data_IF_287873280788
#
_entry.id   IF_287873280788
#
_cell.length_a   1.000
_cell.length_b   1.000
_cell.length_c   1.000
_cell.angle_alpha   90.00
_cell.angle_beta   90.00
_cell.angle_gamma   90.00
#
_symmetry.space_group_name_H-M   'P 1'
#
loop_
_entity.id
_entity.type
_entity.pdbx_description
1 polymer ?
#
# COMPACT_ATOMS: atom_id res chain seq x y z
N UNK A 1 55.72 -23.07 5.74
CA UNK A 1 54.72 -22.93 4.86
C UNK A 1 53.06 -23.32 5.66
N UNK A 2 53.12 -23.98 6.29
CA UNK A 2 51.40 -24.29 6.58
C UNK A 2 50.51 -23.08 7.37
N UNK A 3 51.53 -22.24 7.84
CA UNK A 3 50.54 -21.46 8.47
C UNK A 3 49.94 -20.38 7.65
N UNK A 4 50.61 -19.84 6.71
CA UNK A 4 50.58 -18.82 5.48
C UNK A 4 49.31 -19.66 5.13
N UNK A 5 49.27 -20.68 4.46
CA UNK A 5 47.96 -21.55 3.58
C UNK A 5 47.12 -21.11 4.62
N UNK A 6 46.58 -21.41 5.93
CA UNK A 6 45.57 -21.61 6.59
C UNK A 6 44.81 -19.55 7.18
N UNK A 7 46.03 -18.88 6.46
CA UNK A 7 45.51 -17.52 6.66
C UNK A 7 44.98 -16.93 5.54
N UNK A 8 44.94 -17.71 4.37
CA UNK A 8 44.07 -17.62 3.27
C UNK A 8 43.06 -18.40 3.19
N UNK A 9 42.38 -19.86 3.60
CA UNK A 9 41.96 -20.02 3.69
C UNK A 9 40.67 -20.03 4.21
N UNK A 10 40.67 -19.02 5.76
CA UNK A 10 39.94 -18.96 6.72
C UNK A 10 39.13 -17.77 6.00
N UNK A 11 39.64 -16.61 5.47
CA UNK A 11 39.31 -15.62 4.80
C UNK A 11 38.37 -15.81 3.15
N UNK A 12 38.84 -16.67 2.68
CA UNK A 12 38.26 -17.60 1.57
C UNK A 12 37.15 -18.12 1.95
N UNK A 13 36.78 -19.10 3.79
CA UNK A 13 35.80 -19.83 3.67
C UNK A 13 34.84 -19.34 4.20
N UNK A 14 34.88 -17.57 5.04
CA UNK A 14 33.94 -16.94 5.44
C UNK A 14 33.10 -15.75 4.06
N UNK A 15 34.36 -15.95 3.38
CA UNK A 15 33.60 -14.92 1.75
C UNK A 15 32.63 -15.77 1.28
N UNK A 16 32.72 -17.00 1.24
CA UNK A 16 31.78 -18.15 0.65
C UNK A 16 30.49 -18.08 1.47
N UNK A 17 30.84 -18.40 2.48
CA UNK A 17 29.88 -18.32 3.64
C UNK A 17 28.55 -16.92 3.69
N UNK A 18 29.07 -16.24 3.40
CA UNK A 18 28.68 -14.43 3.20
C UNK A 18 28.24 -14.83 1.59
N UNK A 19 28.47 -15.01 0.78
CA UNK A 19 27.91 -15.31 -0.49
C UNK A 19 26.88 -16.14 -0.97
N UNK A 20 26.87 -16.88 0.07
CA UNK A 20 25.97 -18.31 -0.28
C UNK A 20 24.75 -17.86 0.84
N UNK A 21 24.94 -17.65 2.21
CA UNK A 21 24.04 -16.43 2.68
C UNK A 21 23.11 -15.52 1.87
N UNK A 22 23.97 -14.48 1.18
CA UNK A 22 23.10 -13.28 0.51
C UNK A 22 22.29 -14.07 -0.85
N UNK A 23 23.15 -14.80 -1.62
CA UNK A 23 22.18 -15.44 -2.67
C UNK A 23 20.50 -16.29 -1.93
N UNK A 24 20.94 -16.95 -0.75
CA UNK A 24 19.70 -17.66 0.03
C UNK A 24 18.72 -16.29 0.33
N UNK A 25 19.03 -15.01 0.72
CA UNK A 25 18.32 -14.19 1.42
C UNK A 25 17.70 -13.64 0.21
N UNK A 26 18.29 -13.10 -0.76
CA UNK A 26 17.63 -12.55 -2.09
C UNK A 26 17.27 -13.40 -2.83
N UNK A 27 17.22 -14.91 -2.76
CA UNK A 27 15.75 -15.83 -3.86
C UNK A 27 14.91 -15.54 -2.30
N UNK A 28 14.88 -15.88 -1.51
CA UNK A 28 14.11 -15.81 -0.47
C UNK A 28 13.05 -14.27 -0.27
N UNK A 29 13.79 -13.09 -0.64
CA UNK A 29 12.89 -11.90 -0.35
C UNK A 29 12.20 -12.10 -1.42
N UNK A 30 13.17 -12.71 -3.21
CA UNK A 30 11.99 -12.25 -4.39
C UNK A 30 10.92 -13.55 -4.31
N UNK A 31 10.84 -14.54 -3.55
CA UNK A 31 9.52 -15.39 -3.45
C UNK A 31 8.67 -15.29 -2.53
N UNK A 32 8.97 -14.24 -1.47
CA UNK A 32 8.40 -13.64 -0.56
C UNK A 32 7.24 -12.30 -1.07
N UNK A 33 8.09 -11.67 -1.92
CA UNK A 33 7.69 -10.84 -3.09
C UNK A 33 6.43 -11.08 -4.08
N UNK A 34 6.76 -12.00 -4.53
CA UNK A 34 5.70 -12.64 -5.46
C UNK A 34 4.67 -13.30 -4.45
N UNK A 35 4.62 -13.71 -3.08
CA UNK A 35 3.34 -13.97 -2.35
C UNK A 35 2.86 -12.63 -2.27
N UNK A 36 3.33 -11.68 -1.81
CA UNK A 36 2.82 -9.98 -1.14
C UNK A 36 1.67 -9.81 -2.70
N UNK A 37 2.85 -10.07 -3.77
CA UNK A 37 1.84 -8.86 -4.98
C UNK A 37 0.42 -10.34 -5.15
N UNK A 38 0.46 -11.31 -5.09
CA UNK A 38 -0.36 -12.25 -5.60
C UNK A 38 -1.38 -11.54 -3.99
N UNK A 39 -1.00 -11.64 -3.01
CA UNK A 39 -2.24 -11.21 -1.93
C UNK A 39 -3.09 -10.30 -2.22
N UNK A 40 -2.17 -9.06 -2.74
CA UNK A 40 -2.66 -7.54 -2.94
C UNK A 40 -3.02 -7.67 -4.15
N UNK A 41 -3.58 -8.99 -4.92
CA UNK A 41 -4.22 -9.13 -6.21
C UNK A 41 -5.54 -9.52 -5.42
N UNK A 42 -5.83 -10.54 -4.77
CA UNK A 42 -6.69 -11.26 -4.14
C UNK A 42 -7.30 -10.38 -2.49
N UNK A 43 -6.84 -9.60 -2.40
CA UNK A 43 -6.89 -9.20 -1.09
C UNK A 43 -8.60 -10.10 -0.15
N UNK A 44 -9.45 -10.05 -1.04
CA UNK A 44 -10.55 -10.82 -0.20
C UNK A 44 -10.48 -12.29 -0.11
N UNK A 45 -9.81 -12.55 -0.81
CA UNK A 45 -9.04 -14.34 -0.22
C UNK A 45 -8.24 -14.52 0.57
N UNK A 46 -7.69 -13.03 1.06
CA UNK A 46 -5.69 -13.63 1.59
C UNK A 46 -6.92 -13.24 3.25
N UNK A 47 -6.63 -14.24 4.15
CA UNK A 47 -7.04 -13.97 5.86
C UNK A 47 -5.52 -13.22 6.18
N UNK A 48 -5.95 -12.87 7.28
CA UNK A 48 -4.79 -11.94 8.23
C UNK A 48 -4.25 -13.24 8.89
N UNK A 49 -4.03 -14.72 8.68
CA UNK A 49 -3.01 -15.20 9.23
C UNK A 49 -2.05 -15.15 7.86
N UNK A 50 -2.50 -15.38 6.73
CA UNK A 50 -1.09 -15.57 5.75
C UNK A 50 -0.46 -13.88 5.55
N UNK A 51 -1.10 -12.82 5.83
CA UNK A 51 -0.35 -11.66 6.14
C UNK A 51 0.51 -11.79 7.45
N UNK A 52 0.13 -12.23 8.46
CA UNK A 52 1.37 -12.46 9.55
C UNK A 52 2.22 -13.18 8.72
N UNK A 53 2.31 -14.79 8.29
CA UNK A 53 3.04 -15.98 7.90
C UNK A 53 3.89 -15.06 6.91
N UNK A 54 3.81 -14.10 6.13
CA UNK A 54 4.27 -13.41 5.05
C UNK A 54 5.33 -12.50 5.78
N UNK A 55 5.03 -11.83 6.36
CA UNK A 55 5.50 -10.62 7.63
C UNK A 55 6.91 -11.19 8.04
N UNK A 56 6.40 -12.61 8.88
CA UNK A 56 7.67 -13.93 9.11
C UNK A 56 8.67 -14.17 8.09
N UNK A 57 8.42 -14.40 7.37
CA UNK A 57 9.13 -14.88 5.97
C UNK A 57 9.79 -13.78 5.61
N UNK A 58 9.62 -11.98 5.80
CA UNK A 58 10.32 -11.11 5.53
C UNK A 58 11.34 -10.88 7.03
N UNK A 59 10.75 -10.96 8.14
CA UNK A 59 11.60 -10.76 9.49
C UNK A 59 12.60 -11.92 8.99
N UNK A 60 12.28 -13.24 9.04
CA UNK A 60 13.57 -13.60 8.72
C UNK A 60 15.20 -13.42 7.87
N UNK A 61 14.58 -12.74 6.69
CA UNK A 61 15.37 -11.95 5.81
C UNK A 61 15.77 -11.20 6.43
N UNK A 62 15.57 -10.43 6.92
CA UNK A 62 16.11 -9.39 7.83
C UNK A 62 16.95 -9.52 9.29
N UNK A 63 16.98 -10.92 9.83
CA UNK A 63 17.22 -11.51 10.74
C UNK A 63 18.69 -11.93 10.03
N UNK A 64 18.57 -12.69 8.97
CA UNK A 64 20.19 -13.04 8.26
C UNK A 64 20.63 -11.75 8.05
N UNK A 65 20.28 -10.74 7.41
CA UNK A 65 21.03 -9.77 6.90
C UNK A 65 19.97 -8.03 7.09
N UNK A 66 20.33 -7.82 8.48
CA UNK A 66 19.82 -7.04 8.56
C UNK A 66 20.46 -5.59 8.05
N UNK A 67 21.55 -5.49 7.47
CA UNK A 67 22.07 -4.07 6.74
C UNK A 67 22.16 -4.96 4.98
N UNK A 68 21.73 -6.23 5.00
CA UNK A 68 22.00 -6.24 3.26
C UNK A 68 21.77 -5.99 2.14
N UNK A 69 21.84 -6.32 1.16
CA UNK A 69 20.94 -5.45 -0.01
C UNK A 69 19.40 -4.72 -0.18
N UNK A 70 18.84 -6.55 0.45
CA UNK A 70 17.34 -5.83 0.09
C UNK A 70 16.61 -5.05 1.79
N UNK A 71 17.68 -5.33 2.49
CA UNK A 71 17.00 -4.72 3.58
C UNK A 71 16.29 -3.58 4.22
N UNK A 72 16.32 -2.64 3.18
CA UNK A 72 15.26 -1.53 3.27
C UNK A 72 14.00 -1.97 2.15
N UNK A 73 14.39 -2.43 1.51
CA UNK A 73 13.07 -3.35 0.50
C UNK A 73 12.06 -3.86 1.55
N UNK A 74 13.07 -4.91 2.47
CA UNK A 74 12.31 -6.44 3.36
C UNK A 74 11.51 -5.17 4.30
N UNK A 75 12.11 -4.13 5.15
CA UNK A 75 11.53 -3.07 5.80
C UNK A 75 10.10 -2.56 5.65
N UNK A 76 10.42 -2.25 4.17
CA UNK A 76 8.90 -1.74 3.44
C UNK A 76 8.27 -2.34 2.51
N UNK A 77 8.53 -4.17 2.88
CA UNK A 77 7.46 -5.32 2.56
C UNK A 77 6.83 -5.74 3.74
N UNK A 78 7.64 -5.69 4.88
CA UNK A 78 6.61 -5.61 6.04
C UNK A 78 5.62 -4.50 6.48
N UNK A 79 6.61 -3.42 6.44
CA UNK A 79 5.42 -1.88 6.26
C UNK A 79 4.28 -2.14 5.05
N UNK A 80 4.55 -2.80 4.53
CA UNK A 80 3.39 -2.88 3.27
C UNK A 80 2.55 -3.70 3.65
N UNK A 81 2.90 -4.90 4.52
CA UNK A 81 1.88 -6.29 4.93
C UNK A 81 1.16 -5.91 6.07
N UNK A 82 2.03 -4.81 6.67
CA UNK A 82 0.86 -4.17 8.12
C UNK A 82 -0.24 -2.91 7.41
N UNK A 83 0.16 -2.59 6.45
CA UNK A 83 -0.71 -1.72 5.81
C UNK A 83 -2.11 -2.25 5.56
N UNK A 84 -1.93 -3.64 4.86
CA UNK A 84 -2.87 -4.13 4.13
C UNK A 84 -3.47 -5.09 4.96
N UNK A 85 -3.10 -5.49 6.57
CA UNK A 85 -3.61 -5.73 7.25
C UNK A 85 -4.80 -4.92 8.40
N UNK A 86 -3.91 -3.53 8.13
CA UNK A 86 -4.99 -2.54 8.61
C UNK A 86 -6.09 -2.24 8.03
N UNK A 87 -6.02 -2.25 6.51
CA UNK A 87 -7.49 -2.36 5.82
C UNK A 87 -8.25 -3.63 5.82
N UNK A 88 -7.74 -4.54 6.54
CA UNK A 88 -8.74 -5.78 6.57
C UNK A 88 -10.20 -5.31 7.69
N UNK A 89 -11.40 -5.99 7.35
CA UNK A 89 -12.29 -5.55 8.15
C UNK A 89 -12.47 -6.60 9.64
N UNK A 90 -11.82 -6.30 10.55
CA UNK A 90 -11.50 -6.82 11.60
C UNK A 90 -11.14 -5.70 13.10
N UNK A 91 -11.58 -6.40 14.13
CA UNK A 91 -11.11 -5.52 15.41
C UNK A 91 -9.55 -5.44 15.66
N UNK A 92 -8.63 -6.01 14.82
CA UNK A 92 -7.49 -5.46 15.08
C UNK A 92 -6.56 -4.41 14.16
N UNK A 93 -7.20 -3.90 13.47
CA UNK A 93 -7.17 -2.38 12.53
C UNK A 93 -5.97 -1.28 13.60
N UNK A 94 -6.63 -1.16 14.83
CA UNK A 94 -5.89 -0.13 15.21
C UNK A 94 -4.46 -0.42 15.69
N UNK A 95 -4.22 -1.58 15.99
CA UNK A 95 -3.30 -2.35 16.13
C UNK A 95 -2.36 -2.93 14.95
N UNK A 96 -2.65 -3.04 13.99
CA UNK A 96 -1.94 -3.01 12.44
C UNK A 96 -1.19 -1.79 12.08
N UNK A 97 -2.40 -0.79 12.49
CA UNK A 97 -1.48 0.93 12.11
C UNK A 97 -0.29 1.11 13.20
N UNK A 98 -0.68 0.29 14.49
CA UNK A 98 0.53 1.12 15.05
C UNK A 98 1.92 -0.04 14.84
N UNK A 99 1.45 -1.31 14.32
CA UNK A 99 2.81 -2.07 13.67
C UNK A 99 2.96 -1.68 12.39
N UNK A 100 2.45 -1.34 11.44
CA UNK A 100 2.86 -0.38 10.46
C UNK A 100 3.66 0.90 10.58
N UNK A 101 3.32 1.75 12.01
CA UNK A 101 4.18 3.08 12.28
C UNK A 101 5.73 2.33 12.84
N UNK A 102 5.33 1.43 13.43
CA UNK A 102 7.06 1.11 13.82
C UNK A 102 7.78 0.47 12.73
N UNK A 103 7.35 -0.72 11.92
CA UNK A 103 7.80 -0.59 10.74
C UNK A 103 8.47 0.07 9.68
N UNK A 104 7.70 1.29 9.32
CA UNK A 104 8.07 2.82 8.62
C UNK A 104 9.21 3.04 9.93
N UNK A 105 9.22 3.70 11.19
CA UNK A 105 10.14 4.02 11.70
C UNK A 105 11.32 3.45 11.68
N UNK A 106 11.28 2.26 11.52
CA UNK A 106 12.55 1.40 11.52
C UNK A 106 12.98 1.46 10.21
N UNK A 107 12.83 1.39 9.13
CA UNK A 107 12.78 1.97 7.60
C UNK A 107 13.59 3.31 7.90
N UNK A 108 13.11 3.91 8.12
CA UNK A 108 13.59 5.45 7.73
C UNK A 108 15.32 5.41 9.38
N UNK A 109 14.94 4.51 10.27
CA UNK A 109 16.19 4.95 11.26
C UNK A 109 17.25 4.30 10.57
N UNK A 110 17.03 3.28 10.29
CA UNK A 110 18.04 1.96 9.76
C UNK A 110 18.75 2.15 8.51
N UNK A 111 18.01 2.58 7.72
CA UNK A 111 18.25 2.94 6.25
C UNK A 111 18.12 4.81 5.55
N UNK A 112 18.85 5.30 6.27
CA UNK A 112 18.69 6.82 5.54
C UNK A 112 18.59 7.28 4.09
N UNK A 113 19.07 6.41 3.43
CA UNK A 113 19.29 6.39 2.20
C UNK A 113 18.20 6.01 0.93
N UNK A 114 17.53 5.20 1.76
CA UNK A 114 16.12 4.18 1.02
C UNK A 114 15.43 5.11 0.24
N UNK A 115 15.52 4.65 -1.07
CA UNK A 115 14.39 5.69 -1.95
C UNK A 115 12.85 5.67 -1.40
N UNK A 116 12.71 4.86 -0.29
CA UNK A 116 10.97 4.56 0.03
C UNK A 116 11.06 6.07 1.28
N UNK A 117 12.33 6.67 1.89
CA UNK A 117 11.67 7.47 2.85
C UNK A 117 10.87 8.33 2.40
N UNK A 118 10.70 9.02 1.49
CA UNK A 118 9.36 10.18 1.16
C UNK A 118 7.98 9.35 1.63
N UNK A 119 7.87 8.42 0.55
CA UNK A 119 6.33 7.14 0.64
C UNK A 119 6.24 7.13 2.50
N UNK A 120 7.51 6.96 2.97
CA UNK A 120 7.30 6.24 4.32
C UNK A 120 6.92 7.16 5.72
N UNK A 121 7.21 8.39 5.43
CA UNK A 121 6.52 9.99 5.68
C UNK A 121 5.23 9.83 5.64
N UNK A 122 4.84 9.83 4.37
CA UNK A 122 3.60 9.67 3.94
C UNK A 122 2.48 8.90 4.56
N UNK A 123 2.76 7.55 4.35
CA UNK A 123 2.16 6.10 4.99
C UNK A 123 2.12 6.73 5.81
N UNK A 124 3.44 6.87 7.57
CA UNK A 124 3.22 7.48 8.74
C UNK A 124 1.93 8.51 9.12
N UNK A 125 1.90 9.16 8.10
CA UNK A 125 1.15 10.64 8.03
C UNK A 125 -0.05 10.24 8.27
N UNK A 126 -0.75 9.29 7.41
CA UNK A 126 -1.98 7.83 7.00
C UNK A 126 -2.14 7.60 8.36
N UNK A 127 -1.57 6.16 8.85
CA UNK A 127 -1.38 5.71 9.96
C UNK A 127 -1.84 6.37 11.65
N UNK A 128 -0.61 7.65 11.16
CA UNK A 128 -1.14 8.78 12.11
C UNK A 128 -3.15 9.23 12.36
N UNK A 129 -3.44 9.67 11.29
CA UNK A 129 -4.28 10.16 10.87
C UNK A 129 -5.43 9.05 11.21
N UNK A 130 -5.12 7.97 10.79
CA UNK A 130 -6.39 7.00 11.29
C UNK A 130 -5.93 6.31 12.50
N UNK A 131 -5.78 6.47 13.33
CA UNK A 131 -5.25 6.03 14.91
C UNK A 131 -5.66 7.28 15.55
N UNK A 132 -6.73 8.66 15.07
CA UNK A 132 -6.59 10.09 15.11
C UNK A 132 -6.34 10.36 16.17
N UNK A 133 -4.83 10.60 15.79
CA UNK A 133 -3.47 11.67 16.06
C UNK A 133 -3.02 12.39 15.11
N UNK A 134 -4.11 13.60 14.77
CA UNK A 134 -3.46 14.24 13.50
C UNK A 134 -2.84 15.58 14.18
N UNK A 135 -2.31 15.64 14.88
CA UNK A 135 -0.83 15.98 14.97
C UNK A 135 0.25 15.80 14.64
N UNK A 136 0.50 14.11 14.88
CA UNK A 136 1.67 13.56 14.64
C UNK A 136 1.51 13.17 13.04
N UNK A 137 -0.12 13.01 12.33
CA UNK A 137 0.06 13.08 11.18
C UNK A 137 0.23 14.36 10.07
N UNK A 138 0.16 15.55 11.00
CA UNK A 138 0.41 16.68 9.99
C UNK A 138 2.20 16.64 10.04
N UNK A 139 2.60 16.53 10.92
CA UNK A 139 3.71 16.67 11.26
C UNK A 139 4.24 15.73 9.93
N UNK A 140 4.52 14.52 10.07
CA UNK A 140 4.44 13.97 9.13
C UNK A 140 4.89 14.15 7.43
N UNK A 141 3.28 14.31 7.00
CA UNK A 141 2.98 15.08 6.04
C UNK A 141 3.87 16.19 5.56
N UNK A 142 4.00 17.02 6.97
CA UNK A 142 4.77 19.01 6.52
C UNK A 142 6.62 17.90 6.61
N UNK A 143 6.88 17.02 6.85
CA UNK A 143 8.19 16.54 6.71
C UNK A 143 8.24 16.04 5.10
N UNK A 144 7.40 15.84 4.52
CA UNK A 144 7.55 14.95 3.07
C UNK A 144 7.51 16.21 2.24
N UNK A 145 7.13 17.45 2.47
CA UNK A 145 6.91 18.73 2.11
C UNK A 145 7.83 19.65 2.01
N UNK A 146 8.39 19.90 3.25
CA UNK A 146 9.75 20.13 3.71
C UNK A 146 11.07 19.86 3.16
N UNK A 147 11.29 18.02 3.16
CA UNK A 147 12.31 17.51 2.99
C UNK A 147 12.74 16.84 1.21
N UNK A 148 11.39 16.36 1.09
CA UNK A 148 11.22 16.34 -0.32
C UNK A 148 10.35 16.63 -1.47
N UNK A 149 10.22 17.95 -1.59
CA UNK A 149 9.40 18.81 -2.07
C UNK A 149 9.20 18.31 -3.70
N UNK A 150 10.03 17.97 -4.13
CA UNK A 150 10.28 17.16 -5.83
C UNK A 150 9.66 15.89 -5.91
N UNK A 151 9.23 15.30 -4.60
CA UNK A 151 9.51 13.92 -4.99
C UNK A 151 7.39 13.66 -5.12
N UNK A 152 7.63 12.51 -5.98
CA UNK A 152 5.98 12.14 -6.75
C UNK A 152 4.78 11.83 -5.66
N UNK A 153 5.07 11.82 -4.51
CA UNK A 153 4.24 11.44 -3.13
C UNK A 153 3.77 13.00 -2.76
N UNK A 154 4.08 13.99 -2.74
CA UNK A 154 3.69 15.59 -2.58
C UNK A 154 2.61 15.54 -3.13
N UNK A 155 2.19 15.50 -4.11
CA UNK A 155 0.97 16.08 -4.34
C UNK A 155 -0.39 14.80 -3.56
N UNK A 156 0.03 14.20 -3.69
CA UNK A 156 -1.12 13.23 -2.53
C UNK A 156 -0.83 13.59 -1.23
N UNK A 157 0.25 13.82 -1.14
CA UNK A 157 0.69 14.76 0.52
C UNK A 157 -0.22 15.92 1.11
N UNK A 158 -0.13 16.74 -0.13
CA UNK A 158 -1.14 17.99 -0.16
C UNK A 158 -2.25 17.80 0.57
N UNK A 159 -2.85 16.43 -0.70
CA UNK A 159 -4.53 16.38 -0.85
C UNK A 159 -4.87 15.59 0.86
N UNK A 160 -3.77 14.60 1.35
CA UNK A 160 -4.08 14.51 2.88
C UNK A 160 -4.20 15.48 4.02
N UNK A 161 -3.22 16.56 3.75
CA UNK A 161 -3.19 17.78 4.77
C UNK A 161 -3.91 18.46 4.53
N UNK A 162 -4.64 18.65 3.27
CA UNK A 162 -6.07 19.69 3.13
C UNK A 162 -6.90 18.73 4.20
N UNK A 163 -7.41 17.50 3.40
CA UNK A 163 -8.43 16.22 4.51
C UNK A 163 -8.29 16.60 6.05
N UNK A 164 -7.23 16.63 6.40
CA UNK A 164 -6.60 16.84 7.85
C UNK A 164 -7.27 17.79 8.14
N UNK A 165 -6.49 18.65 7.35
CA UNK A 165 -7.12 20.39 7.89
C UNK A 165 -8.67 20.27 8.13
N UNK A 166 -9.59 20.19 7.15
CA UNK A 166 -11.14 20.64 7.35
C UNK A 166 -11.52 19.50 8.05
N UNK A 167 -11.48 18.32 8.42
CA UNK A 167 -11.41 17.56 9.69
C UNK A 167 -11.32 17.99 10.97
N UNK A 168 -10.27 18.98 11.18
CA UNK A 168 -9.92 19.55 12.67
C UNK A 168 -10.65 20.73 12.72
N UNK A 169 -11.28 21.45 11.47
CA UNK A 169 -12.02 22.64 11.62
C UNK A 169 -13.37 22.36 12.16
N UNK A 170 -13.67 21.35 10.80
CA UNK A 170 -15.09 20.90 11.29
C UNK A 170 -15.68 20.40 12.97
N UNK A 171 -14.69 19.66 13.47
CA UNK A 171 -14.59 18.76 14.70
C UNK A 171 -14.45 20.43 15.85
N UNK A 172 -13.57 21.19 15.34
CA UNK A 172 -14.09 22.54 16.61
C UNK A 172 -15.07 23.71 16.37
N UNK A 173 -15.66 23.20 14.78
CA UNK A 173 -17.18 23.84 14.68
C UNK A 173 -18.15 23.46 15.69
N UNK A 174 -18.21 21.37 15.10
CA UNK A 174 -18.90 21.11 16.21
C UNK A 174 -18.87 21.04 18.00
N UNK A 175 -17.93 21.37 18.11
CA UNK A 175 -17.42 21.90 19.54
C UNK A 175 -17.76 22.80 19.86
N UNK A 176 -17.92 23.70 19.01
CA UNK A 176 -18.60 25.51 19.33
C UNK A 176 -19.96 25.68 19.03
N UNK A 177 -20.73 24.62 17.89
CA UNK A 177 -22.13 25.20 18.04
C UNK A 177 -22.92 23.65 19.22
N UNK A 178 -21.78 23.06 19.79
CA UNK A 178 -22.62 22.21 21.02
C UNK A 178 -22.54 23.17 22.36
N UNK A 179 -21.79 23.74 22.34
CA UNK A 179 -20.83 24.88 23.27
C UNK A 179 -22.79 25.91 23.64
N UNK A 180 -22.80 26.16 22.17
CA UNK A 180 -23.65 27.63 22.14
C UNK A 180 -25.01 27.15 21.89
N UNK A 181 -25.46 25.55 21.89
CA UNK A 181 -27.09 25.41 22.14
C UNK A 181 -27.07 24.86 23.22
N UNK A 182 -28.20 25.47 24.10
CA UNK A 182 -28.64 24.49 25.49
C UNK A 182 -29.60 23.99 24.86
N UNK A 183 -29.37 22.47 25.64
CA UNK A 183 -30.17 21.60 25.39
C UNK A 183 -31.78 21.74 25.69
N UNK A 184 -33.09 22.13 24.87
CA UNK A 184 -33.92 22.79 24.63
C UNK A 184 -34.36 21.15 25.02
N UNK A 185 -35.06 20.46 26.18
CA UNK A 185 -36.18 19.57 26.31
C UNK A 185 -37.38 20.13 25.54
N UNK A 186 -37.75 18.80 24.66
CA UNK A 186 -39.28 19.11 23.89
C UNK A 186 -39.91 19.03 25.50
N UNK A 187 -40.71 19.96 25.85
CA UNK A 187 -41.73 20.16 26.57
C UNK A 187 -42.81 19.32 25.69
N UNK A 188 -43.31 18.32 26.34
CA UNK A 188 -44.20 17.51 25.96
C UNK A 188 -46.04 18.28 26.60
N UNK A 189 -46.74 18.92 25.61
CA UNK A 189 -47.40 19.62 25.44
C UNK A 189 -48.48 18.41 24.59
N UNK A 190 -49.28 17.59 25.45
CA UNK A 190 -50.34 16.62 24.94
C UNK A 190 -51.38 17.74 24.18
N UNK A 191 -51.32 17.36 22.74
CA UNK A 191 -52.79 17.85 22.09
C UNK A 191 -53.29 16.41 21.36
N UNK A 192 -54.04 15.64 22.47
CA UNK A 192 -55.11 15.05 22.06
C UNK A 192 -56.29 15.66 21.19
N UNK A 193 -56.16 15.16 20.19
CA UNK A 193 -57.59 15.31 19.09
C UNK A 193 -57.23 13.66 18.33
N UNK A 194 -58.05 12.92 18.49
CA UNK A 194 -58.79 11.55 18.17
C UNK A 194 -59.40 11.57 16.76
N UNK A 195 -58.95 10.54 16.35
CA UNK A 195 -59.81 10.11 15.11
C UNK A 195 -60.55 10.20 13.91
N UNK A 196 -59.91 10.36 12.75
CA UNK A 196 -60.71 9.33 11.53
C UNK A 196 -60.02 9.33 10.35
N UNK A 197 -59.25 7.78 10.27
CA UNK A 197 -59.64 7.09 8.48
C UNK A 197 -60.31 6.87 8.19
N UNK A 198 -60.67 6.90 7.13
CA UNK A 198 -60.44 5.68 6.19
C UNK A 198 -59.77 5.96 4.93
N UNK A 199 -59.39 4.65 4.77
CA UNK A 199 -58.89 4.16 2.97
C UNK A 199 -59.40 4.42 1.60
N UNK A 200 -58.27 4.81 0.90
CA UNK A 200 -59.17 4.53 -0.54
C UNK A 200 -57.72 3.35 -1.17
N UNK A 201 -58.20 2.15 -1.71
CA UNK A 201 -57.44 1.49 -1.88
C UNK A 201 -58.43 1.14 -3.45
N UNK A 202 -57.74 0.90 -4.68
CA UNK A 202 -58.19 0.20 -5.43
C UNK A 202 -58.23 0.51 -6.98
N UNK A 203 -57.68 -0.77 -7.69
CA UNK A 203 -58.31 -0.62 -9.62
C UNK A 203 -57.31 0.10 -10.16
N UNK A 204 -56.98 0.04 -11.52
CA UNK A 204 -56.50 -1.44 -12.34
C UNK A 204 -56.78 -1.12 -13.94
N UNK A 205 -55.68 -2.04 -15.17
CA UNK A 205 -55.95 -1.88 -16.31
C UNK A 205 -55.15 -1.62 -17.31
N UNK A 206 -54.41 -2.41 -17.68
CA UNK A 206 -53.89 -2.93 -18.77
C UNK A 206 -53.09 -2.40 -19.95
N UNK A 207 -52.10 -2.61 -19.95
CA UNK A 207 -51.26 -3.39 -21.27
C UNK A 207 -51.29 -1.96 -22.47
N UNK A 208 -49.85 -2.08 -23.37
CA UNK A 208 -49.50 -2.18 -25.04
C UNK A 208 -48.17 -2.37 -25.19
N UNK A 209 -47.95 -3.43 -25.51
CA UNK A 209 -46.83 -4.11 -25.93
C UNK A 209 -46.13 -3.08 -27.29
N UNK A 210 -44.52 -2.99 -27.43
CA UNK A 210 -44.05 -2.74 -28.72
C UNK A 210 -43.09 -2.95 -28.86
N UNK A 211 -42.84 -4.53 -29.27
CA UNK A 211 -41.14 -4.26 -29.66
C UNK A 211 -40.65 -3.91 -31.05
N UNK A 212 -39.34 -3.71 -30.99
CA UNK A 212 -38.47 -3.82 -32.51
C UNK A 212 -37.03 -3.76 -31.94
N UNK A 213 -35.98 -4.85 -32.80
CA UNK A 213 -35.25 -4.87 -32.84
C UNK A 213 -34.80 -5.19 -34.34
N UNK A 214 -33.74 -5.28 -34.54
CA UNK A 214 -32.48 -4.64 -34.66
C UNK A 214 -32.15 -4.52 -36.25
N UNK A 215 -30.99 -3.52 -36.67
CA UNK A 215 -30.32 -3.42 -37.52
C UNK A 215 -28.78 -3.45 -37.72
N UNK A 216 -27.73 -4.41 -38.10
CA UNK A 216 -26.67 -4.20 -38.12
C UNK A 216 -26.28 -4.44 -39.89
N UNK A 217 -24.99 -3.18 -39.90
CA UNK A 217 -24.23 -4.02 -40.79
C UNK A 217 -22.86 -3.20 -40.68
N UNK A 218 -22.09 -3.52 -41.71
CA UNK A 218 -20.56 -3.40 -41.13
C UNK A 218 -19.50 -2.66 -42.59
N UNK A 219 -18.34 -3.08 -42.08
CA UNK A 219 -16.60 -2.81 -42.63
C UNK A 219 -15.87 -2.25 -41.85
N UNK A 220 -14.79 -2.77 -41.95
CA UNK A 220 -13.61 -3.33 -42.21
C UNK A 220 -12.52 -2.53 -42.67
N UNK A 221 -11.73 -2.96 -42.24
CA UNK A 221 -9.84 -1.78 -42.24
C UNK A 221 -8.43 -2.37 -41.96
N UNK A 222 -7.84 -3.50 -42.68
CA UNK A 222 -6.89 -4.08 -41.59
C UNK A 222 -5.44 -2.75 -41.92
N UNK A 223 -4.30 -3.07 -41.27
CA UNK A 223 -2.54 -2.45 -41.75
C UNK A 223 -2.06 -2.39 -41.19
N UNK A 224 -0.67 -3.35 -40.33
CA UNK A 224 0.68 -3.22 -40.35
C UNK A 224 1.07 -3.86 -41.23
N UNK A 225 3.01 -4.24 -40.65
CA UNK A 225 3.50 -3.47 -40.53
C UNK A 225 4.62 -3.01 -41.69
N UNK A 226 5.39 -2.31 -40.80
CA UNK A 226 6.63 -1.94 -41.56
C UNK A 226 8.46 -1.83 -40.73
N UNK A 227 9.30 -2.61 -41.03
CA UNK A 227 10.63 -2.72 -40.28
C UNK A 227 12.18 -2.14 -41.31
N UNK A 228 12.19 -1.46 -40.16
CA UNK A 228 13.97 -1.51 -40.90
C UNK A 228 14.67 -1.13 -39.59
N UNK A 229 15.91 -1.05 -39.40
CA UNK A 229 16.84 -2.22 -39.78
C UNK A 229 18.75 -1.67 -39.44
N UNK A 230 19.16 -2.53 -38.22
CA UNK A 230 20.68 -2.64 -37.99
C UNK A 230 21.51 -1.73 -37.19
N UNK A 231 22.02 -1.83 -36.36
CA UNK A 231 23.66 -1.82 -36.12
C UNK A 231 24.22 -2.13 -35.17
N UNK A 232 24.78 -3.02 -35.22
CA UNK A 232 25.96 -3.76 -34.90
C UNK A 232 27.44 -3.36 -33.99
N UNK A 233 27.52 -3.24 -32.66
CA UNK A 233 28.66 -2.36 -32.25
C UNK A 233 28.93 -3.93 -31.01
N UNK A 234 30.40 -4.68 -31.09
CA UNK A 234 30.41 -5.63 -30.19
C UNK A 234 30.59 -5.48 -28.61
N UNK A 235 30.64 -6.57 -28.36
CA UNK A 235 30.31 -7.18 -26.64
C UNK A 235 31.60 -6.95 -25.81
N UNK A 236 31.80 -7.49 -24.61
CA UNK A 236 32.13 -7.42 -23.33
C UNK A 236 31.07 -8.19 -21.97
N UNK A 237 31.28 -8.87 -21.63
CA UNK A 237 30.30 -9.79 -21.00
C UNK A 237 29.21 -9.35 -19.78
N UNK A 238 28.25 -8.56 -19.90
CA UNK A 238 27.63 -8.71 -19.25
C UNK A 238 26.85 -9.81 -18.52
N UNK A 239 26.53 -9.94 -17.45
CA UNK A 239 25.80 -11.06 -16.66
C UNK A 239 24.65 -10.66 -16.88
N UNK A 240 23.61 -11.72 -18.30
CA UNK A 240 22.39 -11.60 -18.58
C UNK A 240 21.68 -12.29 -17.11
N UNK A 241 21.32 -11.29 -16.59
CA UNK A 241 19.73 -11.45 -15.95
C UNK A 241 18.99 -11.64 -17.04
N UNK A 242 18.52 -12.35 -17.22
CA UNK A 242 17.43 -12.18 -19.01
C UNK A 242 15.92 -10.88 -18.12
N UNK A 243 16.31 -10.16 -18.71
CA UNK A 243 15.13 -8.86 -19.18
C UNK A 243 13.86 -9.35 -18.95
N UNK A 244 13.79 -9.69 -19.87
CA UNK A 244 12.15 -10.67 -20.61
C UNK A 244 11.40 -10.99 -19.18
N UNK A 245 11.80 -12.11 -18.17
CA UNK A 245 10.83 -12.05 -16.95
C UNK A 245 10.24 -11.37 -15.95
N UNK A 246 11.40 -9.99 -15.78
CA UNK A 246 11.35 -8.81 -14.91
C UNK A 246 10.37 -7.65 -15.01
N UNK A 247 10.42 -7.90 -16.89
CA UNK A 247 9.23 -6.82 -18.13
C UNK A 247 8.01 -7.10 -17.90
N UNK A 248 8.02 -9.17 -18.34
CA UNK A 248 6.62 -9.65 -18.21
C UNK A 248 6.00 -9.80 -17.22
N UNK A 249 6.09 -9.45 -16.28
CA UNK A 249 5.39 -8.99 -14.80
C UNK A 249 5.20 -7.95 -14.12
N UNK A 250 5.46 -6.74 -15.10
CA UNK A 250 4.89 -5.37 -14.38
C UNK A 250 5.66 -4.98 -13.10
N UNK A 251 6.01 -5.79 -12.25
CA UNK A 251 6.43 -5.04 -11.04
C UNK A 251 7.84 -5.45 -11.32
N UNK A 252 8.62 -3.99 -11.27
CA UNK A 252 10.26 -4.58 -10.40
C UNK A 252 9.98 -5.41 -9.23
N UNK A 253 10.44 -6.60 -8.64
CA UNK A 253 10.33 -7.41 -7.90
C UNK A 253 10.65 -6.52 -6.36
N UNK A 254 11.25 -5.40 -6.68
CA UNK A 254 11.88 -4.88 -4.90
C UNK A 254 10.83 -3.62 -4.79
N UNK A 255 9.40 -3.89 -6.11
CA UNK A 255 8.38 -2.03 -5.47
C UNK A 255 7.50 -3.19 -5.06
N UNK A 256 7.15 -3.25 -3.34
CA UNK A 256 6.10 -3.36 -2.95
C UNK A 256 5.02 -2.56 -2.78
N UNK A 257 3.96 -2.77 -3.52
CA UNK A 257 3.26 -1.86 -3.54
C UNK A 257 2.53 -1.67 -1.93
N UNK A 258 2.00 -0.07 -1.46
CA UNK A 258 1.22 -0.13 0.21
C UNK A 258 -0.10 0.40 -0.26
N UNK A 259 -0.44 0.57 -1.30
CA UNK A 259 -1.71 1.41 -1.35
C UNK A 259 -2.94 0.38 -1.39
N UNK A 260 -3.71 -0.14 -0.48
CA UNK A 260 -4.80 -1.15 -0.84
C UNK A 260 -6.33 -0.67 -1.13
N UNK A 261 -5.93 -0.01 -2.02
CA UNK A 261 -7.14 0.92 -2.94
C UNK A 261 -8.42 1.31 -1.62
#
# INVERSE_FOLDING_TARGET
>A
MKRIVCFYILPLVTLCLSCVNSINTQRAFQQASLKHDRMVQEPTSTSEFKWHLLIGEFERILEAEPNGEMADDTRWAIASCWMWLAQSEGESTEGSRQRAIEAFNQLITNHLDSEYIPEAYFWLGCCYRDIKDPDQAELKFQTVLDQYPNHQIVQNTRLELERLATSKIESKLEQKVQFFLPTSQPRNEELVVSSSLPDVSLTKSVASTSTIEPEVSPEDGNGTPEIESANLVEVSPKIIEDPSLVQQLGLNVRKIVIDPG
#
